data_IF_528999578007
#
_entry.id   IF_528999578007
#
_cell.length_a   1.000
_cell.length_b   1.000
_cell.length_c   1.000
_cell.angle_alpha   90.00
_cell.angle_beta   90.00
_cell.angle_gamma   90.00
#
_symmetry.space_group_name_H-M   'P 1'
#
loop_
_entity.id
_entity.type
_entity.pdbx_description
1 polymer ?
2 polymer ?
3 polymer ?
4 water ?
#
loop_
_entity_poly.entity_id
_entity_poly.type
_entity_poly.pdbx_seq_one_letter_code
_entity_poly.pdbx_strand_id
1 'polydeoxyribonucleotide' '(DC)(DC)(DC)(DG)(DT)(DG)(DC)(DA)(DC)(DT)(DC)(DA)(DA)(DT)(DG)(DC)(DA)(DA)(DT)' ?
2 'polydeoxyribonucleotide' '(DG)(DA)(DT)(DT)(DG)(DC)(DA)(DT)(DT)(DG)(DA)(DG)(DT)(DG)(DC)(DA)(DC)(DG)(DG)' ?
#
# COMPACT_ATOMS: atom_id res chain seq x y z
N UNK C 1 -7.32 -16.82 3.08
CA UNK C 1 -6.18 -16.25 2.29
C UNK C 1 -6.17 -14.73 2.41
N UNK C 2 -7.34 -14.14 2.65
CA UNK C 2 -7.48 -12.69 2.78
C UNK C 2 -7.63 -12.28 4.23
N UNK C 3 -6.91 -11.23 4.62
CA UNK C 3 -6.94 -10.71 5.98
C UNK C 3 -7.23 -9.21 6.00
N UNK C 4 -7.92 -8.74 7.02
CA UNK C 4 -8.24 -7.33 7.10
C UNK C 4 -7.22 -6.57 7.92
N UNK C 5 -7.17 -5.25 7.75
CA UNK C 5 -6.26 -4.41 8.50
C UNK C 5 -6.57 -2.94 8.26
N UNK C 6 -6.43 -2.11 9.29
CA UNK C 6 -6.71 -0.70 9.12
C UNK C 6 -5.44 0.13 9.20
N UNK C 7 -5.21 0.89 8.14
CA UNK C 7 -4.04 1.74 8.04
C UNK C 7 -4.43 3.21 8.11
N UNK C 8 -3.43 4.06 8.35
CA UNK C 8 -3.61 5.51 8.43
C UNK C 8 -2.70 6.09 7.36
N UNK C 9 -3.24 6.97 6.51
CA UNK C 9 -2.42 7.57 5.45
C UNK C 9 -2.62 9.08 5.28
N UNK C 10 -1.58 9.72 4.74
CA UNK C 10 -1.61 11.15 4.51
C UNK C 10 -2.77 11.52 3.62
N UNK C 11 -3.47 12.58 3.98
CA UNK C 11 -4.61 13.04 3.21
C UNK C 11 -4.22 13.23 1.74
N UNK C 12 -2.93 13.41 1.49
CA UNK C 12 -2.45 13.60 0.13
C UNK C 12 -2.03 12.28 -0.53
N UNK C 13 -1.61 11.32 0.29
CA UNK C 13 -1.21 10.02 -0.24
C UNK C 13 -2.47 9.23 -0.56
N UNK C 14 -3.50 9.43 0.25
CA UNK C 14 -4.77 8.74 0.06
C UNK C 14 -5.46 9.31 -1.16
N UNK C 15 -5.38 10.63 -1.33
CA UNK C 15 -6.00 11.29 -2.47
C UNK C 15 -5.31 10.79 -3.74
N UNK C 16 -4.04 10.45 -3.61
CA UNK C 16 -3.31 9.97 -4.75
C UNK C 16 -3.69 8.53 -5.02
N UNK C 17 -3.80 7.75 -3.95
CA UNK C 17 -4.18 6.35 -4.06
C UNK C 17 -5.40 6.35 -4.96
N UNK C 18 -6.40 7.13 -4.56
CA UNK C 18 -7.65 7.28 -5.30
C UNK C 18 -7.45 7.32 -6.80
N UNK C 19 -6.80 8.38 -7.27
CA UNK C 19 -6.53 8.57 -8.69
C UNK C 19 -5.92 7.33 -9.34
N UNK C 20 -4.81 6.88 -8.79
CA UNK C 20 -4.12 5.72 -9.33
C UNK C 20 -5.01 4.50 -9.52
N UNK C 21 -5.66 4.08 -8.44
CA UNK C 21 -6.54 2.93 -8.50
C UNK C 21 -7.59 3.19 -9.54
N UNK C 22 -8.13 4.40 -9.51
CA UNK C 22 -9.16 4.79 -10.46
C UNK C 22 -8.76 4.54 -11.91
N UNK C 23 -7.64 5.10 -12.35
CA UNK C 23 -7.24 4.91 -13.74
C UNK C 23 -6.90 3.48 -14.05
N UNK C 24 -6.52 2.71 -13.04
CA UNK C 24 -6.17 1.33 -13.28
C UNK C 24 -7.38 0.46 -13.05
N UNK C 25 -8.50 1.10 -12.71
CA UNK C 25 -9.73 0.39 -12.45
C UNK C 25 -9.53 -0.67 -11.39
N UNK C 26 -8.76 -0.33 -10.36
CA UNK C 26 -8.44 -1.24 -9.26
C UNK C 26 -9.04 -0.76 -7.95
N UNK C 27 -9.11 -1.66 -6.97
CA UNK C 27 -9.59 -1.28 -5.64
C UNK C 27 -8.34 -0.79 -4.91
N UNK C 28 -8.51 -0.07 -3.81
CA UNK C 28 -7.33 0.40 -3.10
C UNK C 28 -6.58 -0.83 -2.63
N UNK C 29 -7.34 -1.80 -2.13
CA UNK C 29 -6.77 -3.04 -1.65
C UNK C 29 -5.96 -3.65 -2.78
N UNK C 30 -6.45 -3.53 -4.00
CA UNK C 30 -5.72 -4.08 -5.14
C UNK C 30 -4.55 -3.18 -5.56
N UNK C 31 -4.79 -1.88 -5.63
CA UNK C 31 -3.75 -0.93 -5.99
C UNK C 31 -2.62 -1.04 -4.97
N UNK C 32 -2.96 -1.03 -3.69
CA UNK C 32 -1.96 -1.17 -2.65
C UNK C 32 -1.19 -2.46 -2.92
N UNK C 33 -1.92 -3.57 -3.07
CA UNK C 33 -1.34 -4.90 -3.36
C UNK C 33 -0.40 -4.86 -4.57
N UNK C 34 -0.79 -4.11 -5.58
CA UNK C 34 0.01 -3.97 -6.79
C UNK C 34 1.27 -3.21 -6.40
N UNK C 35 1.09 -2.04 -5.80
CA UNK C 35 2.23 -1.22 -5.39
C UNK C 35 3.18 -1.96 -4.44
N UNK C 36 2.65 -2.71 -3.49
CA UNK C 36 3.49 -3.46 -2.57
C UNK C 36 4.34 -4.42 -3.39
N UNK C 37 3.68 -5.25 -4.18
CA UNK C 37 4.37 -6.20 -5.04
C UNK C 37 5.45 -5.45 -5.83
N UNK C 38 5.02 -4.46 -6.59
CA UNK C 38 5.92 -3.63 -7.38
C UNK C 38 7.16 -3.37 -6.55
N UNK C 39 7.01 -2.54 -5.53
CA UNK C 39 8.13 -2.21 -4.65
C UNK C 39 8.99 -3.42 -4.30
N UNK C 40 8.38 -4.48 -3.79
CA UNK C 40 9.12 -5.68 -3.44
C UNK C 40 10.09 -5.99 -4.57
N UNK C 41 9.55 -6.02 -5.78
CA UNK C 41 10.33 -6.30 -6.98
C UNK C 41 11.54 -5.37 -7.12
N UNK C 42 11.29 -4.07 -7.28
CA UNK C 42 12.37 -3.10 -7.44
C UNK C 42 13.44 -3.14 -6.36
N UNK C 43 13.19 -3.93 -5.32
CA UNK C 43 14.13 -4.08 -4.20
C UNK C 43 15.14 -5.19 -4.47
N UNK D 1 -4.82 16.72 6.84
CA UNK D 1 -5.52 15.88 7.86
C UNK D 1 -5.44 14.39 7.50
N UNK D 2 -4.72 13.61 8.32
CA UNK D 2 -4.55 12.16 8.11
C UNK D 2 -5.89 11.42 8.23
N UNK D 3 -6.11 10.41 7.38
CA UNK D 3 -7.36 9.64 7.42
C UNK D 3 -7.09 8.13 7.45
N UNK D 4 -8.07 7.38 7.95
CA UNK D 4 -7.96 5.93 8.07
C UNK D 4 -8.66 5.13 6.96
N UNK D 5 -8.15 3.94 6.69
CA UNK D 5 -8.68 3.11 5.62
C UNK D 5 -8.57 1.64 5.97
N UNK D 6 -9.70 0.95 5.97
CA UNK D 6 -9.71 -0.48 6.25
C UNK D 6 -9.61 -1.21 4.91
N UNK D 7 -8.56 -2.00 4.76
CA UNK D 7 -8.33 -2.72 3.52
C UNK D 7 -8.22 -4.21 3.76
N UNK D 8 -8.19 -4.96 2.68
CA UNK D 8 -8.09 -6.39 2.77
C UNK D 8 -6.90 -6.81 1.92
N UNK D 9 -6.02 -7.62 2.51
CA UNK D 9 -4.81 -8.05 1.80
C UNK D 9 -4.62 -9.54 1.85
N UNK D 10 -4.05 -10.06 0.78
CA UNK D 10 -3.78 -11.47 0.68
C UNK D 10 -2.68 -11.85 1.67
N UNK D 11 -2.99 -12.82 2.51
CA UNK D 11 -2.07 -13.32 3.51
C UNK D 11 -0.61 -13.25 3.10
N UNK D 12 -0.33 -13.80 1.93
CA UNK D 12 1.02 -13.83 1.40
C UNK D 12 1.56 -12.44 1.15
N UNK D 13 0.70 -11.54 0.68
CA UNK D 13 1.10 -10.17 0.41
C UNK D 13 1.25 -9.44 1.73
N UNK D 14 0.45 -9.83 2.72
CA UNK D 14 0.50 -9.20 4.04
C UNK D 14 1.78 -9.64 4.74
N UNK D 15 2.03 -10.94 4.67
CA UNK D 15 3.21 -11.53 5.25
C UNK D 15 4.41 -10.81 4.73
N UNK D 16 4.43 -10.55 3.44
CA UNK D 16 5.56 -9.85 2.87
C UNK D 16 5.49 -8.37 3.17
N UNK D 17 4.32 -7.89 3.59
CA UNK D 17 4.18 -6.48 3.94
C UNK D 17 4.95 -6.30 5.25
N UNK D 18 4.74 -7.25 6.15
CA UNK D 18 5.40 -7.26 7.43
C UNK D 18 6.91 -7.33 7.24
N UNK D 19 7.36 -8.35 6.50
CA UNK D 19 8.78 -8.55 6.25
C UNK D 19 9.43 -7.24 5.83
N UNK D 20 8.97 -6.69 4.72
CA UNK D 20 9.50 -5.44 4.20
C UNK D 20 9.47 -4.27 5.19
N UNK D 21 8.40 -4.19 5.97
CA UNK D 21 8.21 -3.13 6.96
C UNK D 21 9.24 -3.20 8.06
N UNK D 22 9.41 -4.39 8.62
CA UNK D 22 10.38 -4.62 9.67
C UNK D 22 11.71 -4.08 9.18
N UNK D 23 12.21 -4.73 8.13
CA UNK D 23 13.48 -4.39 7.49
C UNK D 23 13.66 -2.94 7.05
N UNK D 24 12.59 -2.16 7.04
CA UNK D 24 12.70 -0.77 6.65
C UNK D 24 12.43 0.08 7.89
N UNK D 25 12.24 -0.61 9.01
CA UNK D 25 11.97 0.07 10.26
C UNK D 25 10.78 1.01 10.16
N UNK D 26 9.71 0.57 9.48
CA UNK D 26 8.52 1.39 9.36
C UNK D 26 7.29 0.57 9.71
N UNK D 27 6.18 1.27 9.94
CA UNK D 27 4.92 0.63 10.27
C UNK D 27 4.29 0.25 8.94
N UNK D 28 3.29 -0.64 8.97
CA UNK D 28 2.63 -1.04 7.73
C UNK D 28 2.09 0.19 7.00
N UNK D 29 1.36 1.04 7.71
CA UNK D 29 0.83 2.25 7.11
C UNK D 29 1.95 2.98 6.38
N UNK D 30 3.10 3.06 7.05
CA UNK D 30 4.29 3.75 6.54
C UNK D 30 4.85 3.08 5.31
N UNK D 31 5.04 1.77 5.41
CA UNK D 31 5.55 0.99 4.29
C UNK D 31 4.62 1.23 3.10
N UNK D 32 3.35 0.88 3.28
CA UNK D 32 2.37 1.04 2.23
C UNK D 32 2.45 2.42 1.62
N UNK D 33 2.59 3.43 2.46
CA UNK D 33 2.68 4.81 1.98
C UNK D 33 3.92 5.06 1.12
N UNK D 34 5.00 4.34 1.42
CA UNK D 34 6.25 4.49 0.67
C UNK D 34 6.07 3.90 -0.72
N UNK D 35 5.76 2.61 -0.71
CA UNK D 35 5.54 1.83 -1.90
C UNK D 35 4.60 2.59 -2.80
N UNK D 36 3.51 3.11 -2.22
CA UNK D 36 2.51 3.86 -2.97
C UNK D 36 3.12 5.08 -3.65
N UNK D 37 3.89 5.87 -2.92
CA UNK D 37 4.50 7.05 -3.51
C UNK D 37 5.57 6.64 -4.50
N UNK D 38 6.13 5.46 -4.28
CA UNK D 38 7.16 4.92 -5.16
C UNK D 38 6.58 4.57 -6.54
N UNK D 39 5.56 3.71 -6.56
CA UNK D 39 4.90 3.31 -7.80
C UNK D 39 4.57 4.54 -8.64
N UNK D 40 3.96 5.53 -8.01
CA UNK D 40 3.58 6.77 -8.69
C UNK D 40 4.79 7.34 -9.40
N UNK D 41 5.96 7.14 -8.81
CA UNK D 41 7.21 7.63 -9.39
C UNK D 41 7.59 6.78 -10.58
N UNK D 42 7.80 5.49 -10.34
CA UNK D 42 8.17 4.57 -11.41
C UNK D 42 7.30 4.79 -12.63
N UNK D 43 6.21 5.53 -12.43
CA UNK D 43 5.24 5.88 -13.45
C UNK D 43 4.10 4.87 -13.50
#
# INVERSE_FOLDING_TARGET
MKKRLTITLSESVLENLEKMAREMGLSKSAMISVALENYKKGQEK
MKKRLTITLSESVLENLEKMAREMGLSKSAMISVALENYKKGQEK
#
